data_IF_347098336076
#
_entry.id   IF_347098336076
#
_cell.length_a   1.000
_cell.length_b   1.000
_cell.length_c   1.000
_cell.angle_alpha   90.00
_cell.angle_beta   90.00
_cell.angle_gamma   90.00
#
_symmetry.space_group_name_H-M   'P 1'
#
loop_
_entity.id
_entity.type
_entity.pdbx_description
1 polymer ?
#
# COMPACT_ATOMS: atom_id res chain seq x y z
N UNK A 1 2.95 -3.90 -22.34
CA UNK A 1 2.33 -3.05 -21.22
C UNK A 1 3.32 -4.14 -19.76
N UNK A 2 4.50 -3.55 -19.37
CA UNK A 2 4.98 -4.41 -18.59
C UNK A 2 4.63 -3.86 -17.26
N UNK A 3 3.96 -3.76 -15.91
CA UNK A 3 4.04 -3.49 -14.71
C UNK A 3 5.31 -3.80 -14.10
N UNK A 4 6.10 -2.71 -13.62
CA UNK A 4 7.44 -2.98 -12.68
C UNK A 4 6.82 -3.37 -10.80
N UNK A 5 6.32 -4.21 -10.53
CA UNK A 5 5.86 -4.50 -9.03
C UNK A 5 7.29 -4.84 -8.90
N UNK A 6 7.73 -3.78 -7.71
CA UNK A 6 9.00 -4.11 -6.57
C UNK A 6 8.37 -5.43 -6.33
N UNK A 7 9.11 -6.19 -6.47
CA UNK A 7 9.11 -8.33 -6.11
C UNK A 7 7.96 -8.49 -6.04
N UNK A 8 7.64 -9.47 -6.96
CA UNK A 8 6.26 -10.94 -7.14
C UNK A 8 7.23 -11.71 -6.48
N UNK A 9 7.02 -12.41 -5.48
CA UNK A 9 7.50 -13.96 -4.53
C UNK A 9 6.26 -14.52 -5.28
N UNK A 10 6.19 -15.48 -6.42
CA UNK A 10 5.01 -16.04 -6.62
C UNK A 10 5.80 -17.82 -5.65
N UNK A 11 4.92 -17.77 -4.83
CA UNK A 11 5.14 -19.25 -4.23
C UNK A 11 4.68 -20.14 -5.05
N UNK A 12 4.93 -21.28 -5.25
CA UNK A 12 4.43 -22.38 -6.39
C UNK A 12 3.69 -22.87 -5.57
N UNK A 13 2.38 -22.74 -6.60
CA UNK A 13 1.32 -23.66 -6.15
C UNK A 13 1.06 -25.17 -6.73
N UNK A 14 1.61 -25.83 -6.60
CA UNK A 14 1.87 -27.01 -7.15
C UNK A 14 -0.26 -27.76 -7.03
N UNK A 15 -0.70 -27.81 -7.83
CA UNK A 15 -1.91 -29.43 -7.96
C UNK A 15 -1.59 -30.35 -9.19
N UNK A 16 -1.68 -31.03 -8.83
CA UNK A 16 -1.71 -32.56 -9.13
C UNK A 16 -2.84 -33.01 -10.09
N UNK A 17 -3.70 -32.33 -10.24
CA UNK A 17 -5.23 -32.58 -11.21
C UNK A 17 -5.49 -31.85 -12.37
N UNK A 18 -4.38 -31.04 -12.85
CA UNK A 18 -5.03 -30.69 -14.13
C UNK A 18 -3.66 -31.12 -15.37
N UNK A 19 -4.22 -31.63 -16.51
CA UNK A 19 -3.44 -32.01 -17.39
C UNK A 19 -2.67 -30.64 -18.34
N UNK A 20 -3.77 -30.19 -18.70
CA UNK A 20 -2.68 -29.24 -20.04
C UNK A 20 -3.61 -27.72 -19.55
N UNK A 21 -2.75 -26.93 -18.79
CA UNK A 21 -2.93 -25.64 -18.51
C UNK A 21 -1.10 -25.25 -18.78
N UNK A 22 -0.88 -24.73 -20.25
CA UNK A 22 0.56 -23.80 -20.55
C UNK A 22 0.58 -22.94 -19.60
N UNK A 23 1.04 -22.60 -18.02
CA UNK A 23 2.04 -21.54 -17.43
C UNK A 23 2.58 -20.46 -18.22
N UNK A 24 1.33 -19.37 -18.00
CA UNK A 24 2.63 -18.36 -18.78
C UNK A 24 2.89 -17.29 -17.72
N UNK A 25 4.27 -18.05 -17.23
CA UNK A 25 5.40 -17.37 -16.46
C UNK A 25 5.89 -16.27 -16.56
N UNK A 26 5.31 -14.81 -16.32
CA UNK A 26 5.68 -13.46 -16.32
C UNK A 26 7.07 -12.98 -15.64
N UNK A 27 8.11 -13.10 -16.47
CA UNK A 27 9.40 -12.46 -16.16
C UNK A 27 9.57 -11.83 -15.17
N UNK A 28 9.99 -11.97 -13.60
CA UNK A 28 10.19 -11.00 -12.83
C UNK A 28 11.80 -10.35 -12.81
N UNK A 29 11.56 -9.04 -13.30
CA UNK A 29 12.93 -8.13 -13.52
C UNK A 29 13.30 -7.23 -12.47
N UNK A 30 14.71 -7.34 -12.13
CA UNK A 30 15.27 -6.25 -11.59
C UNK A 30 14.67 -5.34 -11.20
N UNK A 31 15.58 -4.13 -10.28
CA UNK A 31 15.35 -3.27 -10.02
C UNK A 31 15.43 -2.08 -10.71
N UNK A 32 14.11 -0.95 -11.29
CA UNK A 32 14.88 -0.22 -12.44
C UNK A 32 16.32 0.99 -11.70
N UNK A 33 17.41 0.91 -12.22
CA UNK A 33 18.54 2.04 -12.15
C UNK A 33 18.12 3.13 -12.96
N UNK A 34 17.70 3.34 -14.17
CA UNK A 34 17.51 4.21 -15.05
C UNK A 34 16.26 3.84 -16.01
N UNK A 35 16.04 5.17 -16.10
CA UNK A 35 14.84 5.28 -17.22
C UNK A 35 14.95 5.85 -18.59
N UNK A 36 15.77 5.77 -19.44
CA UNK A 36 16.30 6.32 -20.24
C UNK A 36 14.45 6.93 -21.66
N UNK A 37 15.01 7.42 -22.94
CA UNK A 37 13.69 7.58 -23.31
C UNK A 37 12.90 6.57 -23.83
N UNK A 38 13.74 5.30 -24.63
CA UNK A 38 12.96 4.02 -24.79
C UNK A 38 12.99 3.10 -24.64
N UNK A 39 14.25 2.80 -23.16
CA UNK A 39 15.45 2.00 -22.63
C UNK A 39 14.97 2.34 -21.21
N UNK A 40 14.53 1.11 -20.26
CA UNK A 40 14.66 0.51 -18.99
C UNK A 40 16.23 -0.01 -18.96
N UNK A 41 17.35 0.46 -17.97
CA UNK A 41 18.30 -0.02 -17.25
C UNK A 41 17.95 -1.03 -16.03
N UNK A 42 18.37 -2.34 -15.70
CA UNK A 42 18.05 -2.52 -15.04
C UNK A 42 19.28 -2.65 -13.90
N UNK A 43 19.23 -2.93 -12.48
CA UNK A 43 20.31 -2.92 -11.31
C UNK A 43 21.34 -3.85 -12.03
N UNK A 44 21.09 -5.18 -12.75
CA UNK A 44 22.50 -5.89 -12.99
C UNK A 44 22.61 -5.52 -14.05
N UNK A 45 22.81 -4.13 -14.91
CA UNK A 45 23.23 -3.76 -15.78
C UNK A 45 22.66 -4.13 -17.24
N UNK A 46 21.36 -5.01 -17.31
CA UNK A 46 20.30 -4.96 -18.13
C UNK A 46 19.69 -4.39 -18.96
N UNK A 47 19.43 -4.07 -19.87
CA UNK A 47 18.78 -2.99 -20.78
C UNK A 47 17.36 -3.66 -21.54
N UNK A 48 16.21 -3.19 -21.66
CA UNK A 48 15.15 -3.38 -22.00
C UNK A 48 14.42 -2.56 -22.72
N UNK A 49 13.59 -2.38 -24.22
CA UNK A 49 13.04 -1.36 -24.35
C UNK A 49 11.47 -1.47 -24.31
N UNK A 50 10.97 -0.68 -23.61
CA UNK A 50 9.35 -0.81 -23.45
C UNK A 50 8.31 -0.22 -24.05
N UNK A 51 7.17 0.25 -24.44
CA UNK A 51 6.01 0.86 -24.98
C UNK A 51 5.61 1.82 -24.02
N UNK A 52 5.50 1.18 -22.54
CA UNK A 52 4.58 1.46 -21.14
C UNK A 52 5.19 0.67 -19.96
N UNK A 53 5.49 2.10 -19.38
CA UNK A 53 5.69 1.94 -18.08
C UNK A 53 4.39 1.75 -16.85
N UNK A 54 4.01 1.13 -15.95
CA UNK A 54 3.03 1.20 -15.05
C UNK A 54 3.60 1.25 -13.89
N UNK A 55 3.42 2.34 -12.63
CA UNK A 55 4.14 2.51 -11.68
C UNK A 55 3.08 1.45 -10.63
N UNK A 56 3.52 0.69 -9.89
CA UNK A 56 2.94 0.10 -8.86
C UNK A 56 3.23 -0.19 -7.83
N UNK A 57 3.87 0.99 -7.55
CA UNK A 57 5.41 1.19 -6.49
C UNK A 57 4.31 1.25 -4.72
N UNK A 58 3.07 1.09 -4.80
CA UNK A 58 2.37 1.95 -3.88
C UNK A 58 1.92 3.39 -3.64
N UNK A 59 1.50 3.64 -2.38
CA UNK A 59 0.74 4.74 -2.44
C UNK A 59 1.57 5.70 -1.26
N UNK A 60 1.77 6.86 -0.64
CA UNK A 60 2.18 7.70 0.26
C UNK A 60 0.80 8.25 1.07
N UNK A 61 0.25 8.20 2.05
CA UNK A 61 -0.27 8.95 2.69
C UNK A 61 0.30 10.44 3.22
N UNK A 62 -0.66 11.19 2.36
CA UNK A 62 0.01 12.66 1.88
C UNK A 62 -0.58 13.16 3.55
N UNK A 63 -1.32 12.92 4.13
CA UNK A 63 -2.43 13.60 5.47
C UNK A 63 -1.52 14.29 6.79
N UNK A 64 -0.40 14.10 6.65
CA UNK A 64 0.80 15.44 6.83
C UNK A 64 1.23 16.02 6.18
N UNK A 65 0.60 16.44 4.77
CA UNK A 65 0.78 17.62 4.22
C UNK A 65 -0.15 18.51 4.45
N UNK A 66 -1.18 17.97 4.78
CA UNK A 66 -2.52 19.13 5.07
C UNK A 66 -3.15 19.09 6.22
N UNK A 67 -3.05 18.13 7.32
CA UNK A 67 -3.25 17.92 8.64
C UNK A 67 -2.54 18.96 9.09
N UNK A 68 -2.23 19.83 10.01
CA UNK A 68 -1.29 20.16 11.12
C UNK A 68 -1.74 19.58 12.45
N UNK A 69 -0.58 19.45 13.37
CA UNK A 69 -0.48 19.07 14.67
C UNK A 69 -0.77 17.36 14.86
N UNK A 70 -0.30 16.84 13.45
CA UNK A 70 -0.61 15.53 13.40
C UNK A 70 0.39 14.26 14.27
N UNK A 71 1.36 15.03 14.94
CA UNK A 71 2.50 14.41 15.43
C UNK A 71 1.87 13.18 16.82
N UNK A 72 0.54 13.13 16.99
CA UNK A 72 -0.29 12.43 18.15
C UNK A 72 -1.08 11.25 17.29
N UNK A 73 -1.07 11.24 15.97
CA UNK A 73 -1.38 10.46 15.24
C UNK A 73 -1.00 9.92 13.61
N UNK A 74 0.41 10.48 13.38
CA UNK A 74 0.69 10.28 12.59
C UNK A 74 2.52 10.02 12.83
N UNK A 75 3.42 9.59 12.38
CA UNK A 75 4.55 9.73 12.07
C UNK A 75 4.53 10.88 10.90
N UNK A 76 6.36 11.28 10.70
CA UNK A 76 6.41 11.98 9.33
C UNK A 76 6.32 11.77 8.22
N UNK A 77 6.34 10.19 8.37
CA UNK A 77 6.37 9.54 6.52
C UNK A 77 4.79 9.50 6.54
N UNK A 78 4.26 9.79 7.39
CA UNK A 78 2.08 9.20 7.37
C UNK A 78 1.92 8.45 7.51
N UNK A 79 2.78 7.36 8.34
CA UNK A 79 2.05 5.86 8.96
C UNK A 79 1.50 6.63 10.14
N UNK A 80 0.18 5.69 10.44
CA UNK A 80 -0.56 5.77 11.77
C UNK A 80 -0.21 5.64 12.85
N UNK A 81 0.29 5.86 14.18
CA UNK A 81 0.59 5.78 15.39
C UNK A 81 -1.07 5.56 16.07
N UNK A 82 -1.60 6.34 16.02
CA UNK A 82 -3.16 5.86 16.86
C UNK A 82 -4.11 6.27 15.82
N UNK A 83 -5.26 5.76 16.25
CA UNK A 83 -6.82 6.18 15.50
C UNK A 83 -7.37 7.33 16.11
N UNK A 84 -7.06 7.45 17.12
CA UNK A 84 -7.66 8.56 18.15
C UNK A 84 -6.94 9.56 18.33
N UNK A 85 -6.70 10.53 17.53
CA UNK A 85 -6.55 11.79 18.18
C UNK A 85 -6.68 13.25 19.37
N UNK A 86 -6.36 14.01 19.44
CA UNK A 86 -6.75 14.93 20.22
C UNK A 86 -7.97 16.02 19.68
N UNK A 87 -8.68 16.44 20.95
CA UNK A 87 -9.80 17.67 19.77
C UNK A 87 -11.20 16.78 19.85
N UNK A 88 -11.30 15.73 19.08
CA UNK A 88 -12.30 14.81 18.47
C UNK A 88 -11.62 14.67 17.57
N UNK A 89 -10.75 14.55 17.26
CA UNK A 89 -10.10 13.99 15.60
C UNK A 89 -9.92 12.08 15.58
N UNK A 90 -10.33 11.40 14.72
CA UNK A 90 -10.37 10.37 14.60
C UNK A 90 -10.05 9.95 12.75
N UNK A 91 -9.35 8.71 13.09
CA UNK A 91 -8.92 8.51 11.33
C UNK A 91 -8.58 6.81 11.57
N UNK A 92 -9.60 6.87 10.33
CA UNK A 92 -10.12 5.47 9.67
C UNK A 92 -9.08 4.77 8.42
N UNK A 93 -8.91 3.99 8.09
CA UNK A 93 -8.49 3.54 7.02
C UNK A 93 -6.90 3.61 6.84
N UNK A 94 -6.46 4.41 7.40
CA UNK A 94 -4.48 4.77 7.14
C UNK A 94 -3.96 3.38 7.92
N UNK A 95 -4.47 2.44 8.17
CA UNK A 95 -3.61 1.53 9.12
C UNK A 95 -2.64 0.69 8.43
N UNK A 96 -2.95 0.52 6.92
CA UNK A 96 -2.95 -0.63 5.88
C UNK A 96 -2.80 -1.86 6.65
N UNK A 97 -3.81 -2.12 7.19
CA UNK A 97 -4.50 -3.15 6.81
C UNK A 97 -5.87 -4.16 6.01
N UNK A 98 -5.43 -3.45 5.48
CA UNK A 98 -6.70 -3.29 4.19
C UNK A 98 -8.79 -3.74 4.66
N UNK A 99 -9.11 -4.16 4.05
CA UNK A 99 -10.73 -4.03 4.51
C UNK A 99 -10.74 -4.06 6.22
N UNK A 100 -10.63 -5.59 6.53
CA UNK A 100 -10.57 -6.01 8.13
C UNK A 100 -10.24 -5.24 9.17
N UNK A 101 -9.01 -4.26 8.57
CA UNK A 101 -8.41 -3.09 9.24
C UNK A 101 -9.44 -1.86 9.49
N UNK A 102 -9.80 -1.71 8.51
CA UNK A 102 -10.75 -0.48 8.35
C UNK A 102 -12.13 -0.94 9.31
N UNK A 103 -12.99 -1.88 8.93
CA UNK A 103 -14.00 -2.42 10.01
C UNK A 103 -13.61 -2.21 11.76
N UNK A 104 -12.51 -2.78 12.23
CA UNK A 104 -12.18 -2.67 13.41
C UNK A 104 -12.06 -1.09 14.02
N UNK A 105 -11.36 -0.52 13.32
CA UNK A 105 -11.07 1.27 13.33
C UNK A 105 -12.37 1.87 13.81
N UNK A 106 -13.20 1.62 12.43
CA UNK A 106 -14.79 2.05 12.64
C UNK A 106 -15.26 1.68 13.59
N UNK A 107 -15.25 0.40 14.08
CA UNK A 107 -16.27 0.21 15.26
C UNK A 107 -15.35 0.72 16.39
N UNK A 108 -14.52 0.76 16.47
CA UNK A 108 -13.25 1.73 17.76
C UNK A 108 -13.86 2.91 17.58
N UNK A 109 -14.07 4.10 16.99
CA UNK A 109 -14.41 5.32 16.91
C UNK A 109 -15.88 5.14 17.36
N UNK A 110 -16.71 4.43 16.78
CA UNK A 110 -17.89 4.33 17.11
C UNK A 110 -18.44 4.29 18.58
N UNK A 111 -17.47 3.07 19.00
CA UNK A 111 -17.83 2.90 20.39
C UNK A 111 -17.09 3.81 21.21
N UNK A 112 -16.65 4.69 21.00
CA UNK A 112 -15.55 5.88 21.85
C UNK A 112 -16.47 6.95 21.70
N UNK A 113 -17.20 7.12 20.53
CA UNK A 113 -17.91 8.10 20.25
C UNK A 113 -19.30 8.13 21.51
N UNK A 114 -20.06 6.38 21.26
CA UNK A 114 -20.95 6.52 22.10
C UNK A 114 -20.52 6.41 23.96
N UNK A 115 -19.53 6.42 24.20
CA UNK A 115 -18.75 6.96 25.44
C UNK A 115 -18.93 8.54 25.62
N UNK A 116 -17.99 9.37 24.51
CA UNK A 116 -18.08 10.76 24.68
C UNK A 116 -19.31 10.98 24.71
N UNK A 117 -20.43 10.93 24.07
CA UNK A 117 -21.82 11.57 23.91
C UNK A 117 -22.55 11.60 25.11
N UNK A 118 -22.39 10.04 26.03
CA UNK A 118 -22.94 9.97 27.42
C UNK A 118 -22.69 10.46 28.32
N UNK A 119 -21.16 10.72 28.07
CA UNK A 119 -20.42 12.25 29.27
C UNK A 119 -20.88 13.19 29.12
N UNK A 120 -21.98 13.75 27.97
CA UNK A 120 -22.36 15.14 27.92
C UNK A 120 -23.59 15.31 27.56
N UNK A 121 -24.09 14.13 28.19
CA UNK A 121 -25.55 14.38 28.62
C UNK A 121 -26.04 14.00 30.28
#
# INVERSE_FOLDING_TARGET
IHVLTREMRINEYHNPKKSHFTLKYQKVLPGILEIKEHTVMFDNGDEHQFQAIIFATGYKNIATKWLKDYSSIFLQDGTLINWKGENGLYCAGFSKRGIAGISMVARAIADDLKIVRRDKI
#
